data_IF_298636393435
#
_entry.id   IF_298636393435
#
_cell.length_a   1.000
_cell.length_b   1.000
_cell.length_c   1.000
_cell.angle_alpha   90.00
_cell.angle_beta   90.00
_cell.angle_gamma   90.00
#
_symmetry.space_group_name_H-M   'P 1'
#
loop_
_entity.id
_entity.type
_entity.pdbx_description
1 polymer ?
#
# COMPACT_ATOMS: atom_id res chain seq x y z
N UNK A 1 19.99 -5.61 -10.54
CA UNK A 1 19.52 -5.86 -11.94
C UNK A 1 18.77 -7.56 -12.41
N UNK A 2 19.06 -8.50 -11.32
CA UNK A 2 18.70 -9.60 -11.45
C UNK A 2 17.05 -9.53 -11.31
N UNK A 3 16.57 -8.78 -10.93
CA UNK A 3 14.91 -9.06 -10.68
C UNK A 3 14.05 -8.34 -12.08
N UNK A 4 14.79 -7.28 -12.75
CA UNK A 4 14.19 -6.67 -13.42
C UNK A 4 13.43 -7.63 -14.97
N UNK A 5 14.37 -8.83 -15.37
CA UNK A 5 14.47 -9.43 -16.09
C UNK A 5 13.02 -10.66 -15.90
N UNK A 6 12.58 -10.40 -14.38
CA UNK A 6 11.27 -11.06 -14.34
C UNK A 6 9.57 -10.64 -14.41
N UNK A 7 9.95 -9.14 -14.84
CA UNK A 7 8.68 -8.75 -14.73
C UNK A 7 8.48 -8.32 -16.52
N UNK A 8 6.88 -8.54 -16.98
CA UNK A 8 7.27 -8.91 -18.44
C UNK A 8 7.22 -6.84 -19.03
N UNK A 9 7.72 -6.38 -19.76
CA UNK A 9 7.93 -4.97 -20.53
C UNK A 9 6.83 -4.18 -19.99
N UNK A 10 5.49 -4.59 -20.40
CA UNK A 10 4.76 -4.32 -20.20
C UNK A 10 4.20 -3.47 -18.61
N UNK A 11 4.34 -4.36 -17.56
CA UNK A 11 4.54 -4.01 -15.90
C UNK A 11 5.25 -2.47 -15.97
N UNK A 12 6.50 -1.86 -16.98
CA UNK A 12 6.16 -0.55 -16.76
C UNK A 12 5.12 0.54 -17.65
N UNK A 13 4.12 -0.25 -17.63
CA UNK A 13 2.79 0.70 -18.62
C UNK A 13 1.73 0.93 -16.80
N UNK A 14 2.11 0.03 -16.00
CA UNK A 14 1.64 0.92 -14.69
C UNK A 14 2.55 1.53 -13.75
N UNK A 15 1.84 2.09 -12.85
CA UNK A 15 2.54 2.37 -11.65
C UNK A 15 3.08 1.57 -10.97
N UNK A 16 4.19 2.17 -10.50
CA UNK A 16 5.33 0.99 -10.00
C UNK A 16 5.85 2.50 -8.72
N UNK A 17 7.39 1.34 -8.09
CA UNK A 17 7.71 2.14 -7.05
C UNK A 17 8.51 1.37 -6.14
N UNK A 18 9.12 1.83 -5.43
CA UNK A 18 10.22 1.31 -4.00
C UNK A 18 9.50 2.45 -2.78
N UNK A 19 9.42 0.96 -2.03
CA UNK A 19 9.15 1.16 -0.09
C UNK A 19 11.00 1.46 0.56
N UNK A 20 11.17 2.38 0.85
CA UNK A 20 12.83 2.54 1.36
C UNK A 20 12.59 2.51 3.39
N UNK A 21 12.83 1.16 3.50
CA UNK A 21 13.49 2.07 5.07
C UNK A 21 14.34 3.16 5.15
N UNK A 22 14.50 4.13 6.19
CA UNK A 22 14.84 5.45 6.25
C UNK A 22 15.98 4.96 7.03
N UNK A 23 15.52 4.31 8.20
CA UNK A 23 16.91 4.15 8.96
C UNK A 23 18.59 2.59 9.10
N UNK A 24 17.79 2.21 7.53
CA UNK A 24 18.31 1.42 7.54
C UNK A 24 19.88 1.57 6.23
N UNK A 25 20.48 0.48 5.57
CA UNK A 25 21.70 0.75 4.81
C UNK A 25 21.41 1.34 3.55
N UNK A 26 21.89 1.55 2.48
CA UNK A 26 21.26 1.77 1.10
C UNK A 26 20.80 0.97 0.34
N UNK A 27 20.86 -0.09 1.05
CA UNK A 27 20.55 -1.18 -0.30
C UNK A 27 19.04 -1.92 -0.42
N UNK A 28 18.25 -1.39 1.05
CA UNK A 28 17.18 -2.34 1.25
C UNK A 28 15.63 -1.28 0.86
N UNK A 29 14.85 -1.70 -0.89
CA UNK A 29 14.19 -1.16 -0.63
C UNK A 29 12.78 -2.59 -1.77
N UNK A 30 12.01 -2.51 -0.65
CA UNK A 30 10.66 -3.24 -1.65
C UNK A 30 10.42 -2.77 -3.00
N UNK A 31 9.71 -3.29 -3.85
CA UNK A 31 9.18 -2.87 -5.25
C UNK A 31 7.48 -3.07 -5.18
N UNK A 32 7.08 -2.10 -4.98
CA UNK A 32 5.46 -2.33 -5.27
C UNK A 32 4.81 -1.98 -6.93
N UNK A 33 4.12 -2.46 -7.26
CA UNK A 33 3.57 -2.56 -9.08
C UNK A 33 2.36 -2.33 -8.56
N UNK A 34 1.36 -1.30 -8.94
CA UNK A 34 -0.06 -1.14 -9.57
C UNK A 34 -0.44 -2.14 -10.73
N UNK A 35 -1.60 -2.94 -10.24
CA UNK A 35 -2.08 -3.85 -11.51
C UNK A 35 -3.79 -3.00 -11.88
N UNK A 36 -3.73 -2.49 -12.85
CA UNK A 36 -5.03 -2.38 -12.99
C UNK A 36 -5.91 -3.64 -13.83
N UNK A 37 -6.54 -4.41 -13.59
CA UNK A 37 -7.94 -4.92 -13.99
C UNK A 37 -7.80 -4.69 -15.26
N UNK A 38 -7.71 -6.12 -16.47
CA UNK A 38 -7.82 -5.87 -17.80
C UNK A 38 -6.93 -5.11 -18.33
N UNK A 39 -5.81 -4.81 -17.76
CA UNK A 39 -4.63 -4.31 -18.40
C UNK A 39 -3.63 -5.93 -18.96
N UNK A 40 -2.68 -5.05 -20.20
CA UNK A 40 -1.46 -6.30 -20.38
C UNK A 40 -1.17 -7.31 -19.09
N UNK A 41 -0.77 -6.51 -18.22
CA UNK A 41 0.14 -6.95 -17.28
C UNK A 41 -0.81 -7.80 -16.19
N UNK A 42 -2.32 -7.69 -16.01
CA UNK A 42 -3.51 -8.30 -15.55
C UNK A 42 -3.27 -9.26 -16.02
N UNK A 43 -3.88 -9.39 -17.69
CA UNK A 43 -3.64 -10.64 -18.63
C UNK A 43 -2.50 -11.40 -17.82
N UNK A 44 -1.16 -10.83 -17.76
CA UNK A 44 -0.25 -11.75 -17.61
C UNK A 44 0.08 -12.66 -16.53
N UNK A 45 -0.38 -11.87 -15.40
CA UNK A 45 -1.07 -12.84 -14.10
C UNK A 45 -1.92 -13.52 -14.27
N UNK A 46 -2.98 -13.47 -14.85
CA UNK A 46 -3.93 -14.67 -15.10
C UNK A 46 -3.76 -15.56 -15.94
N UNK A 47 -2.88 -15.42 -16.64
CA UNK A 47 -2.20 -16.70 -17.14
C UNK A 47 -1.53 -17.21 -16.33
N UNK A 48 -0.52 -16.84 -15.96
CA UNK A 48 0.61 -17.30 -14.60
C UNK A 48 -0.15 -18.05 -13.94
N UNK A 49 -1.50 -17.58 -13.41
CA UNK A 49 -2.31 -18.38 -12.13
C UNK A 49 -2.80 -19.72 -12.91
N UNK A 50 -3.33 -19.32 -14.30
CA UNK A 50 -3.69 -20.50 -14.60
C UNK A 50 -3.03 -22.30 -15.12
N UNK A 51 -1.57 -21.68 -14.79
CA UNK A 51 -0.84 -23.04 -15.35
C UNK A 51 -0.54 -24.05 -13.99
N UNK A 52 -0.83 -25.54 -15.01
CA UNK A 52 -0.82 -26.12 -14.22
C UNK A 52 0.15 -26.57 -12.70
N UNK A 53 1.41 -25.79 -12.93
CA UNK A 53 2.41 -25.95 -11.71
C UNK A 53 2.15 -24.86 -11.05
N UNK A 54 1.42 -23.63 -11.21
CA UNK A 54 1.16 -22.33 -10.15
C UNK A 54 1.26 -22.43 -8.85
N UNK A 55 1.30 -21.87 -8.37
CA UNK A 55 1.46 -21.57 -6.52
C UNK A 55 0.19 -21.37 -5.95
N UNK A 56 0.18 -21.88 -5.29
CA UNK A 56 -1.64 -21.36 -4.52
C UNK A 56 -2.16 -19.92 -4.23
N UNK A 57 -0.45 -18.53 -3.93
CA UNK A 57 -1.15 -17.21 -4.31
C UNK A 57 -0.96 -17.29 -5.81
N UNK A 58 -0.42 -17.60 -6.93
CA UNK A 58 -0.43 -17.20 -8.14
C UNK A 58 -2.10 -17.55 -9.05
N UNK A 59 -2.61 -19.19 -8.42
CA UNK A 59 -3.66 -19.00 -9.11
C UNK A 59 -4.54 -17.88 -8.03
N UNK A 60 -4.62 -17.70 -6.63
CA UNK A 60 -5.39 -16.98 -6.13
C UNK A 60 -5.21 -15.49 -6.60
N UNK A 61 -4.44 -14.81 -7.04
CA UNK A 61 -4.25 -13.64 -7.59
C UNK A 61 -4.71 -13.59 -9.02
N UNK A 62 -4.47 -14.77 -10.31
CA UNK A 62 -5.27 -14.88 -10.97
C UNK A 62 -6.45 -15.20 -11.33
N UNK A 63 -7.51 -15.55 -10.27
CA UNK A 63 -8.72 -15.81 -10.30
C UNK A 63 -8.87 -14.62 -9.59
N UNK A 64 -8.79 -13.51 -8.77
CA UNK A 64 -9.17 -12.72 -8.60
C UNK A 64 -9.26 -11.99 -9.50
N UNK A 65 -8.14 -11.42 -9.90
CA UNK A 65 -7.76 -10.12 -11.09
C UNK A 65 -9.26 -10.88 -12.50
N UNK A 66 -9.23 -11.68 -12.62
CA UNK A 66 -9.93 -12.43 -13.89
C UNK A 66 -11.16 -11.77 -13.36
N UNK A 67 -11.89 -12.07 -12.11
CA UNK A 67 -13.57 -11.27 -11.66
C UNK A 67 -13.54 -9.98 -11.40
N UNK A 68 -12.09 -9.69 -11.06
CA UNK A 68 -12.34 -8.30 -11.07
C UNK A 68 -12.22 -7.41 -12.33
N UNK A 69 -11.63 -8.24 -12.87
CA UNK A 69 -11.68 -7.74 -15.00
C UNK A 69 -13.00 -7.94 -15.46
N UNK A 70 -13.77 -8.58 -15.10
CA UNK A 70 -15.11 -8.73 -15.69
C UNK A 70 -16.12 -7.87 -15.47
N UNK A 71 -16.45 -6.88 -16.34
CA UNK A 71 -18.07 -6.04 -15.77
C UNK A 71 -18.91 -6.90 -14.93
N UNK A 72 -19.25 -5.57 -14.20
CA UNK A 72 -20.71 -6.34 -13.70
C UNK A 72 -20.59 -7.90 -12.86
N UNK A 73 -19.01 -8.08 -12.34
CA UNK A 73 -19.07 -9.17 -11.57
C UNK A 73 -18.89 -9.08 -10.16
N UNK A 74 -19.12 -9.59 -9.36
CA UNK A 74 -19.48 -9.26 -7.93
C UNK A 74 -18.16 -8.57 -7.36
N UNK A 75 -16.94 -8.81 -7.38
CA UNK A 75 -15.87 -8.27 -7.18
C UNK A 75 -15.42 -6.38 -7.49
N UNK A 76 -15.55 -7.10 -9.35
CA UNK A 76 -15.35 -5.73 -9.67
C UNK A 76 -16.77 -4.51 -9.62
N UNK A 77 -17.73 -4.70 -8.54
CA UNK A 77 -18.49 -3.77 -7.94
C UNK A 77 -17.77 -2.96 -6.41
N UNK A 78 -16.68 -3.92 -5.95
CA UNK A 78 -16.03 -3.84 -4.97
C UNK A 78 -14.31 -3.21 -5.04
N UNK A 79 -13.84 -3.56 -5.93
CA UNK A 79 -12.04 -3.49 -6.13
C UNK A 79 -12.55 -2.53 -7.58
N UNK A 80 -10.69 -1.86 -7.46
CA UNK A 80 -10.13 -1.16 -8.54
C UNK A 80 -9.29 -1.38 -9.04
N UNK A 81 -7.97 -1.65 -8.28
CA UNK A 81 -6.90 -2.18 -8.45
C UNK A 81 -6.26 -2.85 -7.50
N UNK A 82 -5.02 -3.74 -7.91
CA UNK A 82 -4.23 -4.17 -7.06
C UNK A 82 -2.71 -3.48 -6.74
N UNK A 83 -2.22 -3.78 -5.70
CA UNK A 83 -1.01 -3.20 -5.53
C UNK A 83 -0.53 -4.75 -5.28
N UNK A 84 0.80 -5.21 -5.79
CA UNK A 84 1.79 -6.20 -5.51
C UNK A 84 3.25 -5.60 -4.91
N UNK A 85 3.69 -6.33 -3.99
CA UNK A 85 4.47 -5.56 -2.86
C UNK A 85 5.58 -6.71 -3.04
N UNK A 86 6.98 -6.56 -3.57
CA UNK A 86 7.95 -7.32 -3.71
C UNK A 86 9.06 -6.84 -2.70
N UNK A 87 9.76 -8.11 -1.93
CA UNK A 87 10.44 -8.16 -0.74
C UNK A 87 11.56 -8.21 -1.87
N UNK A 88 12.63 -7.14 -2.25
CA UNK A 88 13.97 -7.21 -3.01
C UNK A 88 15.05 -7.12 -2.37
N UNK A 89 14.59 -6.90 -0.66
CA UNK A 89 15.86 -6.82 0.31
C UNK A 89 16.30 -8.89 0.67
N UNK A 90 15.31 -9.51 0.70
CA UNK A 90 15.55 -11.06 0.54
C UNK A 90 15.95 -11.70 -0.43
N UNK A 91 17.24 -11.99 0.35
CA UNK A 91 18.31 -12.44 -0.89
C UNK A 91 17.70 -13.87 -1.77
N UNK A 92 16.39 -13.83 -1.72
CA UNK A 92 15.67 -15.09 -2.76
C UNK A 92 14.82 -14.89 -3.53
N UNK A 93 15.25 -16.01 -4.60
CA UNK A 93 14.69 -15.72 -6.11
C UNK A 93 12.95 -15.21 -5.62
N UNK A 94 12.69 -14.43 -6.97
CA UNK A 94 11.29 -14.09 -6.98
C UNK A 94 9.94 -15.37 -7.32
N UNK A 95 10.68 -15.79 -8.03
CA UNK A 95 9.63 -17.05 -8.22
C UNK A 95 9.12 -18.29 -7.17
N UNK A 96 10.33 -17.84 -6.01
CA UNK A 96 10.00 -18.78 -4.88
C UNK A 96 8.26 -18.01 -3.85
N UNK A 97 8.46 -17.11 -3.46
CA UNK A 97 7.82 -16.05 -2.63
C UNK A 97 6.70 -15.53 -3.48
N UNK A 98 5.63 -15.51 -3.36
CA UNK A 98 4.56 -14.56 -3.89
C UNK A 98 4.16 -12.97 -2.87
N UNK A 99 3.93 -12.28 -3.80
CA UNK A 99 3.87 -10.85 -3.88
C UNK A 99 2.94 -11.13 -2.60
N UNK A 100 3.28 -9.42 -1.66
CA UNK A 100 2.26 -9.26 -0.92
C UNK A 100 1.03 -8.58 -1.99
N UNK A 101 -0.04 -8.76 -1.67
CA UNK A 101 -1.34 -8.81 -2.36
C UNK A 101 -1.83 -7.19 -1.94
N UNK A 102 -1.84 -6.54 -2.32
CA UNK A 102 -3.14 -5.31 -1.53
C UNK A 102 -4.11 -4.94 -2.65
N UNK A 103 -5.67 -4.99 -2.05
CA UNK A 103 -6.55 -4.24 -3.20
C UNK A 103 -7.10 -3.20 -2.39
N UNK A 104 -7.49 -2.25 -3.30
CA UNK A 104 -8.18 -0.80 -3.30
C UNK A 104 -9.70 -0.75 -3.79
N UNK A 105 -10.25 -0.59 -2.46
CA UNK A 105 -11.68 -0.66 -2.65
C UNK A 105 -12.05 0.85 -3.67
N UNK A 106 -13.30 0.67 -4.38
CA UNK A 106 -13.61 2.01 -5.43
C UNK A 106 -13.58 3.45 -4.45
N UNK A 107 -14.39 3.37 -3.21
CA UNK A 107 -14.52 4.48 -2.57
C UNK A 107 -12.87 4.43 -1.79
N UNK A 108 -12.12 4.22 -2.10
CA UNK A 108 -10.38 5.08 -1.83
C UNK A 108 -10.54 6.37 -2.46
N UNK A 109 -10.45 7.33 -1.63
CA UNK A 109 -10.50 8.96 -1.83
C UNK A 109 -8.82 9.44 -2.86
N UNK A 110 -7.77 8.44 -2.97
CA UNK A 110 -6.71 8.64 -3.51
C UNK A 110 -7.05 7.81 -4.85
N UNK A 111 -8.29 8.44 -5.77
CA UNK A 111 -8.22 8.12 -7.15
C UNK A 111 -6.82 8.77 -7.85
N UNK A 112 -6.54 7.86 -8.57
CA UNK A 112 -4.91 8.04 -9.46
C UNK A 112 -5.29 9.13 -10.71
N UNK A 113 -4.86 9.74 -11.31
CA UNK A 113 -4.98 10.51 -12.47
C UNK A 113 -5.47 9.42 -13.64
N UNK A 114 -6.39 9.69 -14.12
CA UNK A 114 -6.86 9.16 -15.14
C UNK A 114 -8.11 7.84 -15.42
N UNK A 115 -8.31 8.09 -13.43
CA UNK A 115 -9.70 7.07 -13.52
C UNK A 115 -10.70 7.76 -13.97
N UNK A 116 -11.77 7.04 -14.44
CA UNK A 116 -12.93 7.83 -14.89
C UNK A 116 -13.32 7.21 -13.81
N UNK A 117 -13.97 8.32 -12.56
CA UNK A 117 -14.96 7.82 -11.41
C UNK A 117 -16.29 7.19 -11.91
N UNK A 118 -16.33 5.84 -11.81
CA UNK A 118 -17.23 5.15 -12.13
C UNK A 118 -18.62 5.78 -11.01
N UNK A 119 -20.06 7.03 -11.51
CA UNK A 119 -20.79 7.47 -11.05
C UNK A 119 -21.21 6.19 -9.89
N UNK A 120 -21.29 6.51 -8.80
CA UNK A 120 -22.43 5.99 -7.62
C UNK A 120 -22.56 4.85 -7.11
N UNK A 121 -21.56 4.21 -6.56
CA UNK A 121 -22.23 3.03 -5.80
C UNK A 121 -22.55 3.85 -4.34
N UNK A 122 -24.11 3.35 -4.09
CA UNK A 122 -24.92 3.61 -3.02
C UNK A 122 -24.01 3.68 -1.67
N UNK A 123 -24.25 4.69 -0.71
CA UNK A 123 -23.89 4.36 0.87
C UNK A 123 -23.75 2.51 1.55
N UNK A 124 -24.46 1.62 0.66
CA UNK A 124 -24.62 0.82 1.43
C UNK A 124 -23.21 -0.56 1.26
N UNK A 125 -22.78 -0.23 -0.21
CA UNK A 125 -21.24 -0.80 -0.33
C UNK A 125 -20.25 -0.40 0.30
N UNK A 126 -20.29 0.54 1.29
CA UNK A 126 -19.46 0.86 2.12
C UNK A 126 -18.69 0.07 2.92
N UNK A 127 -17.92 -0.79 2.86
CA UNK A 127 -17.17 -1.58 4.19
C UNK A 127 -17.72 -2.76 4.65
N UNK A 128 -17.93 -3.55 3.55
CA UNK A 128 -18.35 -4.71 3.91
C UNK A 128 -16.56 -5.70 4.17
N UNK A 129 -16.79 -5.32 5.50
CA UNK A 129 -15.35 -6.71 6.37
C UNK A 129 -15.40 -7.90 5.85
N UNK A 130 -16.30 -8.44 5.71
CA UNK A 130 -16.53 -10.10 5.13
C UNK A 130 -16.02 -10.22 4.19
N UNK A 131 -16.63 -9.40 2.89
CA UNK A 131 -16.34 -9.25 1.28
C UNK A 131 -14.98 -8.77 1.36
N UNK A 132 -14.04 -7.97 1.82
CA UNK A 132 -12.83 -7.26 1.83
C UNK A 132 -11.95 -8.22 2.29
N UNK A 133 -12.40 -9.13 3.38
CA UNK A 133 -11.03 -9.68 4.18
C UNK A 133 -11.24 -11.40 2.96
N UNK A 134 -12.18 -11.93 2.85
CA UNK A 134 -11.91 -12.75 2.15
C UNK A 134 -11.51 -12.31 0.46
N UNK A 135 -12.14 -11.43 0.07
CA UNK A 135 -11.11 -11.04 -1.17
C UNK A 135 -9.79 -10.79 -0.88
N UNK A 136 -9.43 -10.39 -0.11
CA UNK A 136 -7.81 -10.39 0.17
C UNK A 136 -7.18 -11.68 0.21
N UNK A 137 -7.70 -12.50 1.14
CA UNK A 137 -7.49 -13.83 1.43
C UNK A 137 -7.16 -14.76 0.28
N UNK A 138 -8.44 -14.63 -0.73
CA UNK A 138 -8.39 -15.36 -1.83
C UNK A 138 -7.58 -14.94 -2.72
N UNK A 139 -7.02 -13.66 -3.08
CA UNK A 139 -6.14 -13.01 -3.58
C UNK A 139 -4.58 -13.52 -3.16
N UNK A 140 -4.64 -13.64 -2.54
CA UNK A 140 -3.29 -14.68 -2.06
C UNK A 140 -2.63 -16.10 -1.34
N UNK A 141 -4.51 -16.63 -2.11
CA UNK A 141 -4.44 -17.91 -1.97
C UNK A 141 -4.33 -18.57 -0.73
N UNK A 142 -5.20 -18.11 -0.20
CA UNK A 142 -5.24 -18.57 1.61
C UNK A 142 -7.13 -18.96 2.04
N UNK A 143 -6.97 -19.83 2.68
CA UNK A 143 -7.99 -20.44 2.94
C UNK A 143 -8.90 -19.59 4.06
N UNK A 144 -10.35 -19.32 3.57
CA UNK A 144 -10.64 -18.49 4.94
C UNK A 144 -10.59 -18.78 6.58
N UNK A 145 -10.54 -17.72 7.32
CA UNK A 145 -10.00 -17.81 8.85
C UNK A 145 -11.71 -17.03 9.59
N UNK A 146 -12.47 -17.92 9.86
CA UNK A 146 -13.46 -17.64 10.80
C UNK A 146 -12.76 -16.32 11.99
N UNK A 147 -12.21 -16.41 13.10
CA UNK A 147 -11.73 -16.31 13.98
C UNK A 147 -10.82 -14.60 13.64
N UNK A 148 -10.15 -14.52 11.88
CA UNK A 148 -9.80 -13.40 11.87
C UNK A 148 -10.39 -12.91 11.09
N UNK A 149 -11.87 -13.39 10.61
CA UNK A 149 -12.94 -12.59 10.08
C UNK A 149 -13.90 -11.51 11.29
N UNK A 150 -14.23 -12.52 12.45
CA UNK A 150 -14.52 -11.88 13.33
C UNK A 150 -13.85 -10.59 14.08
N UNK A 151 -12.16 -11.17 14.32
CA UNK A 151 -11.52 -9.93 14.50
C UNK A 151 -11.22 -8.94 14.07
N UNK A 152 -11.30 -8.90 12.07
CA UNK A 152 -11.39 -8.07 11.68
C UNK A 152 -13.28 -7.13 11.61
N UNK A 153 -14.33 -7.73 11.89
CA UNK A 153 -15.52 -7.30 11.99
C UNK A 153 -15.34 -6.44 13.28
N UNK A 154 -14.51 -6.90 14.57
CA UNK A 154 -14.67 -6.07 15.34
C UNK A 154 -13.94 -4.67 15.05
N UNK A 155 -12.92 -4.52 14.40
CA UNK A 155 -12.09 -3.43 13.75
C UNK A 155 -13.15 -2.68 13.00
N UNK A 156 -13.84 -3.07 12.00
CA UNK A 156 -14.74 -2.27 11.22
C UNK A 156 -16.23 -1.92 12.06
N UNK A 157 -16.16 -2.55 13.13
CA UNK A 157 -17.49 -2.27 13.94
C UNK A 157 -17.25 -1.12 14.42
N UNK A 158 -15.63 -0.69 14.93
CA UNK A 158 -15.08 0.27 15.85
C UNK A 158 -15.15 1.50 15.18
N UNK A 159 -15.30 1.18 13.76
CA UNK A 159 -14.61 2.64 13.17
C UNK A 159 -15.10 3.96 13.16
N UNK A 160 -14.72 5.21 13.52
CA UNK A 160 -15.42 6.15 13.75
C UNK A 160 -16.09 6.83 12.35
N UNK A 161 -17.53 7.43 12.80
CA UNK A 161 -17.94 7.86 11.62
C UNK A 161 -17.04 9.10 10.53
N UNK A 162 -16.86 8.76 9.36
CA UNK A 162 -15.98 9.32 8.69
C UNK A 162 -15.29 8.14 7.92
N UNK A 163 -14.92 7.21 8.78
CA UNK A 163 -13.55 6.36 8.74
C UNK A 163 -14.09 5.95 6.91
N UNK A 164 -12.67 5.73 6.21
CA UNK A 164 -12.88 5.22 4.97
C UNK A 164 -11.76 4.08 5.14
N UNK A 165 -11.68 2.51 4.03
CA UNK A 165 -10.71 1.94 4.29
C UNK A 165 -9.73 2.27 2.43
N UNK A 166 -8.90 3.00 2.70
CA UNK A 166 -7.68 3.09 1.89
C UNK A 166 -7.60 1.51 0.89
N UNK A 167 -6.85 0.61 1.90
CA UNK A 167 -5.95 -0.17 0.97
C UNK A 167 -6.14 -1.85 2.32
N UNK A 168 -6.56 -3.36 1.82
CA UNK A 168 -6.09 -4.15 2.72
C UNK A 168 -4.90 -4.90 1.67
N UNK A 169 -4.12 -5.35 2.60
CA UNK A 169 -2.87 -6.38 2.40
C UNK A 169 -2.97 -7.10 3.16
N UNK A 170 -2.31 -8.46 2.23
CA UNK A 170 -2.10 -9.60 2.93
C UNK A 170 -0.19 -10.34 2.77
N UNK A 171 0.41 -10.12 3.50
CA UNK A 171 1.78 -10.41 3.32
C UNK A 171 1.97 -12.52 3.25
N UNK A 172 2.03 -13.35 2.49
CA UNK A 172 2.02 -14.12 2.25
C UNK A 172 3.67 -15.06 2.97
N UNK A 173 4.21 -14.32 3.35
CA UNK A 173 5.37 -14.56 3.60
C UNK A 173 5.85 -14.05 4.82
N UNK A 174 5.09 -13.62 5.63
CA UNK A 174 4.54 -13.35 6.75
C UNK A 174 4.08 -13.20 8.49
N UNK A 175 5.04 -13.75 9.03
CA UNK A 175 4.16 -14.79 10.25
C UNK A 175 3.93 -13.42 11.80
N UNK A 176 3.47 -13.71 12.21
CA UNK A 176 1.72 -14.19 11.92
C UNK A 176 1.10 -13.82 11.12
N UNK A 177 0.59 -14.84 10.03
CA UNK A 177 -0.74 -14.88 9.20
C UNK A 177 -1.29 -13.21 9.54
N UNK A 178 -1.50 -12.11 9.34
CA UNK A 178 -2.36 -10.73 8.98
C UNK A 178 -2.69 -10.88 7.97
N UNK A 179 -4.19 -9.91 7.98
CA UNK A 179 -4.35 -8.95 7.11
C UNK A 179 -3.86 -7.40 7.56
N UNK A 180 -3.34 -6.61 6.60
CA UNK A 180 -3.21 -5.19 7.06
C UNK A 180 -4.25 -4.50 6.64
N UNK A 181 -4.80 -3.70 7.36
CA UNK A 181 -5.75 -2.46 7.21
C UNK A 181 -5.15 -1.62 7.12
N UNK A 182 -5.77 -0.61 5.76
CA UNK A 182 -5.33 0.82 5.99
C UNK A 182 -6.16 1.63 5.98
N UNK A 183 -6.96 2.78 7.32
CA UNK A 183 -7.73 3.16 7.35
C UNK A 183 -7.40 5.15 7.01
N UNK A 184 -8.29 5.57 6.32
CA UNK A 184 -8.11 7.08 6.77
C UNK A 184 -9.13 7.34 7.91
N UNK A 185 -8.82 7.86 8.79
CA UNK A 185 -9.17 8.06 9.86
C UNK A 185 -9.24 9.55 10.46
N UNK A 186 -10.02 10.79 10.69
CA UNK A 186 -9.83 12.10 11.32
C UNK A 186 -8.76 12.04 12.63
N UNK A 187 -7.53 12.56 12.54
CA UNK A 187 -6.78 12.37 13.82
C UNK A 187 -7.06 12.09 14.78
N UNK A 188 -7.97 13.12 15.41
CA UNK A 188 -9.01 13.25 16.51
C UNK A 188 -9.50 12.03 17.25
N UNK A 189 -9.79 10.98 16.04
CA UNK A 189 -10.59 10.16 16.23
C UNK A 189 -9.40 8.78 16.58
N UNK A 190 -8.29 9.01 16.30
CA UNK A 190 -7.02 7.99 16.16
C UNK A 190 -7.38 7.18 17.81
N UNK A 191 -6.94 7.96 18.82
CA UNK A 191 -6.77 7.46 19.94
C UNK A 191 -8.16 6.60 20.55
N UNK A 192 -9.52 7.41 20.28
CA UNK A 192 -10.86 7.22 20.63
C UNK A 192 -11.01 5.31 20.01
N UNK A 193 -10.53 5.35 18.68
CA UNK A 193 -10.47 4.67 18.08
C UNK A 193 -9.31 3.65 18.07
N UNK A 194 -8.57 3.34 18.49
CA UNK A 194 -7.44 2.65 19.25
C UNK A 194 -8.13 1.89 20.90
N UNK A 195 -8.65 2.66 21.51
CA UNK A 195 -8.86 2.32 22.98
C UNK A 195 -10.56 1.50 22.58
N UNK A 196 -10.67 1.54 21.41
CA UNK A 196 -12.61 1.08 21.51
C UNK A 196 -12.22 -0.44 20.91
N UNK A 197 -10.92 -0.69 19.92
CA UNK A 197 -10.14 -2.09 19.77
C UNK A 197 -9.56 -2.71 20.23
N UNK A 198 -9.27 -2.11 21.97
CA UNK A 198 -8.41 -2.43 22.91
C UNK A 198 -7.31 -2.54 22.27
N UNK A 199 -6.63 -1.46 21.60
CA UNK A 199 -5.00 -1.83 20.78
C UNK A 199 -3.96 -2.03 22.12
N UNK A 200 -3.31 -3.03 22.18
CA UNK A 200 -2.60 -3.09 22.77
C UNK A 200 -0.82 -2.37 22.91
N UNK A 201 -0.62 -1.82 21.83
CA UNK A 201 0.46 -0.96 21.98
C UNK A 201 0.27 -0.02 22.65
N UNK A 202 1.84 0.41 22.96
CA UNK A 202 1.76 1.77 23.83
C UNK A 202 1.17 3.13 23.59
N UNK A 203 -0.16 3.49 24.44
CA UNK A 203 -0.49 4.77 23.92
C UNK A 203 0.45 5.80 24.14
N UNK A 204 1.31 5.87 25.05
CA UNK A 204 2.07 7.12 25.34
C UNK A 204 3.43 7.18 24.05
N UNK A 205 3.86 5.63 23.31
CA UNK A 205 4.37 6.08 22.10
C UNK A 205 3.38 6.62 21.16
N UNK A 206 1.82 6.28 21.17
CA UNK A 206 0.94 6.82 20.39
C UNK A 206 0.81 8.37 20.38
N UNK A 207 0.45 8.67 21.08
CA UNK A 207 0.64 10.22 22.06
C UNK A 207 1.82 10.88 21.31
N UNK A 208 2.98 10.24 21.72
CA UNK A 208 4.36 11.24 21.38
C UNK A 208 4.06 11.34 19.44
N UNK A 209 3.93 10.20 18.78
CA UNK A 209 4.05 10.29 17.50
C UNK A 209 2.58 11.32 16.68
N UNK A 210 1.87 11.05 17.45
CA UNK A 210 0.59 11.88 16.84
C UNK A 210 0.92 13.12 16.88
N UNK A 211 1.59 13.92 18.25
CA UNK A 211 1.97 15.35 18.96
C UNK A 211 3.32 15.79 17.86
N UNK A 212 3.83 14.64 17.69
CA UNK A 212 4.70 15.08 16.68
C UNK A 212 4.15 14.99 15.17
N UNK A 213 3.29 14.40 14.83
CA UNK A 213 2.48 14.25 13.42
C UNK A 213 1.71 16.14 13.24
N UNK A 214 1.31 16.64 14.24
CA UNK A 214 0.87 17.54 14.59
C UNK A 214 1.20 18.73 13.70
N UNK A 215 2.71 18.52 13.72
CA UNK A 215 3.86 19.64 12.97
C UNK A 215 3.91 19.73 11.25
N UNK A 216 3.19 18.22 10.95
CA UNK A 216 3.17 18.15 9.73
C UNK A 216 1.69 18.07 8.90
N UNK A 217 0.90 17.85 9.81
CA UNK A 217 -1.09 17.94 9.42
C UNK A 217 -1.33 19.24 9.18
N UNK A 218 -1.36 19.66 7.74
CA UNK A 218 -2.08 20.94 6.93
C UNK A 218 -3.07 20.34 6.42
N UNK A 219 -3.66 21.71 5.52
CA UNK A 219 -5.07 21.60 4.80
C UNK A 219 -4.37 20.32 3.52
N UNK A 220 -3.10 20.30 2.90
CA UNK A 220 -2.45 19.78 2.14
C UNK A 220 -1.97 18.65 2.32
N UNK A 221 -2.50 17.89 3.46
CA UNK A 221 -2.19 16.42 4.04
C UNK A 221 -2.90 15.31 4.24
N UNK A 222 -3.13 14.10 4.10
CA UNK A 222 -3.86 13.38 4.59
C UNK A 222 -2.90 12.26 5.45
N UNK A 223 -3.67 11.84 6.67
CA UNK A 223 -3.33 10.91 7.58
C UNK A 223 -4.21 9.78 7.68
N UNK A 224 -3.03 8.45 7.14
CA UNK A 224 -3.86 6.94 7.40
C UNK A 224 -3.29 5.96 8.25
N UNK A 225 -3.91 5.60 8.68
CA UNK A 225 -3.24 4.37 9.67
C UNK A 225 -3.53 3.28 9.39
N UNK A 226 -2.37 2.60 9.57
CA UNK A 226 -1.98 1.36 8.89
C UNK A 226 -1.90 0.52 10.69
N UNK A 227 -3.01 -0.90 10.68
CA UNK A 227 -2.87 -1.82 11.65
C UNK A 227 -2.69 -3.51 10.81
N UNK A 228 -1.76 -4.15 11.32
CA UNK A 228 -2.05 -5.60 10.68
C UNK A 228 -3.08 -6.42 11.88
N UNK A 229 -4.36 -7.06 11.57
CA UNK A 229 -5.30 -7.73 12.24
C UNK A 229 -5.02 -9.67 11.58
N UNK A 230 -5.26 -9.83 12.89
CA UNK A 230 -4.64 -11.67 12.75
C UNK A 230 -6.25 -11.87 13.38
N UNK A 231 -5.71 -13.36 13.46
CA UNK A 231 -6.42 -14.30 14.30
C UNK A 231 -6.49 -14.10 15.92
N UNK A 232 -5.57 -13.16 16.20
CA UNK A 232 -5.44 -13.25 17.54
C UNK A 232 -5.49 -11.59 17.90
N UNK A 233 -6.24 -10.91 16.83
CA UNK A 233 -6.57 -9.49 17.15
C UNK A 233 -5.62 -9.02 16.59
N UNK A 234 -5.45 -7.14 16.74
CA UNK A 234 -4.67 -6.37 16.32
C UNK A 234 -3.13 -6.03 16.67
N UNK A 235 -2.23 -6.44 15.75
CA UNK A 235 -0.55 -6.31 16.24
C UNK A 235 -0.36 -4.74 17.22
N UNK A 236 0.01 -4.99 18.22
CA UNK A 236 1.08 -3.73 18.32
C UNK A 236 1.60 -2.58 17.75
N UNK A 237 1.94 -3.37 16.66
CA UNK A 237 2.58 -2.68 15.64
C UNK A 237 1.34 -1.55 14.88
N UNK A 238 2.12 -0.67 14.89
CA UNK A 238 0.67 0.22 14.30
C UNK A 238 1.92 1.45 13.68
N UNK A 239 1.34 2.01 11.95
CA UNK A 239 1.72 2.83 11.15
C UNK A 239 0.84 3.74 11.07
N UNK A 240 1.68 5.22 10.63
CA UNK A 240 0.87 6.30 9.88
C UNK A 240 1.36 6.36 9.07
N UNK A 241 0.66 6.38 7.79
CA UNK A 241 1.08 7.25 6.48
C UNK A 241 0.73 8.94 6.29
N UNK A 242 1.78 9.63 6.00
CA UNK A 242 1.62 10.77 5.76
C UNK A 242 1.50 11.42 4.02
N UNK A 243 0.23 10.99 3.45
CA UNK A 243 0.27 11.19 2.23
C UNK A 243 -0.14 13.04 1.55
N UNK A 244 0.02 13.48 0.66
CA UNK A 244 -0.79 14.71 0.19
C UNK A 244 -1.81 14.21 -0.36
N UNK A 245 -2.57 15.79 -0.44
CA UNK A 245 -3.86 15.96 -1.06
C UNK A 245 -4.26 15.96 -2.25
N UNK A 246 -2.80 15.67 -2.92
CA UNK A 246 -2.50 15.85 -4.65
C UNK A 246 -1.64 15.08 -5.06
N UNK A 247 -1.68 14.15 -6.56
CA UNK A 247 -1.05 13.31 -7.05
C UNK A 247 0.26 13.59 -6.79
N UNK A 248 1.01 12.57 -6.42
CA UNK A 248 2.62 13.05 -5.52
C UNK A 248 3.55 13.05 -6.89
N UNK A 249 3.34 12.75 -7.98
CA UNK A 249 4.14 13.32 -9.41
C UNK A 249 4.22 14.65 -9.57
N UNK A 250 2.93 15.61 -9.04
CA UNK A 250 3.09 16.84 -9.41
C UNK A 250 3.66 17.75 -8.09
N UNK A 251 3.81 16.86 -7.07
CA UNK A 251 4.90 17.60 -6.21
C UNK A 251 6.43 16.96 -6.35
N UNK A 252 6.90 18.48 -5.95
CA UNK A 252 8.18 18.58 -6.08
C UNK A 252 8.83 17.33 -4.93
N UNK A 253 9.89 16.63 -5.12
CA UNK A 253 10.70 15.86 -3.55
C UNK A 253 10.58 16.94 -2.72
N UNK A 254 11.25 18.05 -2.73
CA UNK A 254 11.69 18.87 -1.93
C UNK A 254 10.46 19.42 -0.79
N UNK A 255 9.26 19.06 -1.37
CA UNK A 255 8.11 19.17 -0.23
C UNK A 255 8.17 18.94 1.08
N UNK A 256 9.47 17.39 1.08
CA UNK A 256 9.23 16.28 1.96
C UNK A 256 10.48 16.68 2.65
N UNK A 257 11.36 17.93 2.39
CA UNK A 257 12.58 18.32 3.05
C UNK A 257 12.34 18.77 3.89
N UNK A 258 11.71 19.21 4.95
CA UNK A 258 11.89 19.64 5.93
C UNK A 258 11.62 18.92 6.99
N UNK A 259 10.54 17.50 6.48
CA UNK A 259 10.42 16.62 7.52
C UNK A 259 11.44 15.54 7.52
N UNK A 260 11.86 15.36 6.56
CA UNK A 260 13.32 14.20 6.26
C UNK A 260 14.29 14.63 6.74
N UNK A 261 14.67 15.96 6.55
CA UNK A 261 16.05 16.68 7.68
C UNK A 261 15.14 16.56 9.23
N UNK A 262 14.25 16.58 9.79
CA UNK A 262 13.46 16.34 11.11
C UNK A 262 13.94 14.69 11.46
N UNK A 263 13.61 13.94 10.02
CA UNK A 263 13.94 12.37 10.73
C UNK A 263 15.21 12.10 10.79
N UNK A 264 16.16 13.11 10.06
CA UNK A 264 17.62 12.72 10.37
C UNK A 264 17.83 13.38 11.96
N UNK A 265 17.50 14.42 12.31
CA UNK A 265 17.61 15.14 13.81
C UNK A 265 17.55 14.31 15.02
N UNK A 266 16.70 13.22 14.50
CA UNK A 266 15.81 12.31 15.38
C UNK A 266 16.85 10.93 15.42
N UNK A 267 17.12 10.73 14.27
CA UNK A 267 18.36 9.72 14.17
C UNK A 267 16.97 8.50 13.14
N UNK A 268 15.95 8.41 12.76
CA UNK A 268 14.96 7.84 12.06
C UNK A 268 15.42 7.61 10.71
N UNK A 269 16.16 8.56 10.44
CA UNK A 269 16.78 8.75 8.58
C UNK A 269 18.15 9.22 8.76
N UNK A 270 18.87 8.22 8.06
CA UNK A 270 20.40 7.86 7.65
C UNK A 270 20.76 9.28 7.02
N UNK A 271 21.76 10.22 7.02
CA UNK A 271 22.22 10.86 6.01
C UNK A 271 21.53 10.62 4.64
N UNK A 272 22.56 9.49 4.44
CA UNK A 272 22.59 9.34 3.49
C UNK A 272 21.02 8.83 2.06
N UNK A 273 20.26 8.70 3.07
CA UNK A 273 18.93 8.24 2.86
C UNK A 273 17.88 9.37 2.69
N UNK A 274 18.45 10.51 3.83
CA UNK A 274 17.73 11.98 3.13
C UNK A 274 18.06 12.76 2.26
N UNK A 275 19.77 12.50 1.50
CA UNK A 275 20.27 12.68 0.49
C UNK A 275 19.77 12.23 -0.60
N UNK A 276 19.40 11.15 -0.78
CA UNK A 276 19.03 10.19 -2.02
C UNK A 276 17.62 11.01 -2.21
N UNK A 277 16.71 10.98 -1.46
CA UNK A 277 15.24 11.37 -1.47
C UNK A 277 15.20 12.63 -1.78
N UNK A 278 15.71 13.50 -1.07
CA UNK A 278 16.10 15.09 -1.93
C UNK A 278 16.55 15.46 -3.31
N UNK A 279 17.46 14.18 -3.79
CA UNK A 279 18.24 14.36 -5.03
C UNK A 279 17.05 13.27 -6.24
N UNK A 280 15.92 12.80 -5.53
CA UNK A 280 14.85 11.88 -6.31
C UNK A 280 14.50 12.70 -7.04
N UNK A 281 14.37 12.03 -8.55
CA UNK A 281 14.29 12.79 -10.05
C UNK A 281 12.91 13.38 -9.72
N UNK A 282 12.23 14.33 -10.38
CA UNK A 282 10.96 14.79 -10.42
C UNK A 282 10.12 14.46 -12.01
N UNK A 283 11.16 14.16 -12.66
CA UNK A 283 10.86 12.89 -14.00
C UNK A 283 11.85 12.96 -14.83
N UNK A 284 11.85 12.52 -15.83
CA UNK A 284 12.73 12.23 -17.41
C UNK A 284 11.78 11.88 -17.98
N UNK A 285 12.90 11.39 -19.41
CA UNK A 285 12.03 11.34 -20.93
C UNK A 285 12.80 9.76 -21.12
N UNK A 286 12.27 9.17 -21.49
CA UNK A 286 12.58 7.51 -21.92
C UNK A 286 12.30 7.69 -23.47
N UNK A 287 13.28 7.89 -24.19
CA UNK A 287 13.54 6.74 -25.77
C UNK A 287 13.12 5.83 -25.98
N UNK A 288 12.65 5.19 -26.75
CA UNK A 288 12.51 4.25 -27.50
C UNK A 288 12.75 4.12 -28.92
N UNK A 289 13.03 2.83 -29.53
CA UNK A 289 12.99 3.01 -30.86
C UNK A 289 11.95 3.20 -31.38
N UNK A 290 10.71 3.42 -31.24
CA UNK A 290 9.50 3.36 -31.44
C UNK A 290 8.46 4.97 -30.85
N UNK A 291 9.02 5.13 -29.52
CA UNK A 291 8.20 5.72 -28.78
C UNK A 291 8.67 6.54 -27.52
N UNK A 292 8.35 7.69 -27.72
CA UNK A 292 9.06 8.62 -26.20
C UNK A 292 7.90 8.82 -25.31
N UNK A 293 8.28 8.37 -23.91
CA UNK A 293 7.79 8.25 -22.77
C UNK A 293 8.20 9.44 -22.11
N UNK A 294 7.14 10.03 -21.14
CA UNK A 294 7.84 10.49 -19.76
C UNK A 294 7.76 10.30 -18.41
N UNK A 295 8.88 9.81 -18.60
CA UNK A 295 8.91 9.28 -16.70
C UNK A 295 8.23 10.34 -15.73
N UNK A 296 7.87 9.85 -15.43
CA UNK A 296 6.75 11.16 -13.64
C UNK A 296 6.97 10.45 -12.61
N UNK A 297 7.93 10.80 -11.60
CA UNK A 297 8.74 10.52 -10.63
C UNK A 297 8.34 10.97 -9.10
N UNK A 298 8.29 10.67 -7.96
CA UNK A 298 8.23 11.56 -6.61
C UNK A 298 8.10 10.89 -5.92
N UNK A 299 8.08 11.77 -4.22
CA UNK A 299 8.00 10.86 -3.49
C UNK A 299 6.47 10.39 -3.14
N UNK A 300 5.56 9.44 -3.06
CA UNK A 300 3.93 9.41 -2.69
C UNK A 300 3.73 9.58 -1.14
N UNK A 301 4.54 9.27 -0.41
CA UNK A 301 4.11 9.00 1.19
C UNK A 301 5.39 9.16 2.00
N UNK A 302 5.26 9.41 3.46
CA UNK A 302 6.18 9.00 4.05
C UNK A 302 5.13 7.86 5.36
N UNK A 303 5.97 7.16 5.95
CA UNK A 303 5.17 6.51 6.95
C UNK A 303 6.25 6.22 8.15
N UNK A 304 5.70 6.27 9.24
CA UNK A 304 6.12 6.45 10.65
C UNK A 304 5.53 4.71 11.22
N UNK A 305 6.34 4.14 11.60
CA UNK A 305 5.84 2.87 12.29
C UNK A 305 6.12 3.02 13.61
N UNK A 306 5.36 2.66 14.50
CA UNK A 306 5.90 2.24 15.86
C UNK A 306 5.67 0.99 16.44
N UNK A 307 6.63 0.63 16.75
CA UNK A 307 6.94 -1.17 16.77
C UNK A 307 7.31 -1.37 18.65
N UNK A 308 6.95 -1.53 19.33
CA UNK A 308 6.88 -1.26 21.25
C UNK A 308 7.46 0.13 21.27
N UNK A 309 8.89 0.34 21.88
CA UNK A 309 9.71 1.81 22.18
C UNK A 309 10.00 2.53 20.82
N UNK A 310 10.33 1.49 19.97
CA UNK A 310 10.92 2.22 18.36
C UNK A 310 9.86 2.84 17.54
N UNK A 311 10.47 3.81 16.82
CA UNK A 311 9.19 4.46 16.17
C UNK A 311 10.57 4.08 14.84
N UNK A 312 10.17 3.17 13.60
CA UNK A 312 11.30 2.94 12.34
C UNK A 312 10.14 4.07 11.31
N UNK A 313 11.21 4.90 10.44
CA UNK A 313 10.11 5.87 9.02
C UNK A 313 10.68 4.60 7.88
N UNK A 314 9.93 4.33 7.12
CA UNK A 314 9.66 4.36 5.26
C UNK A 314 9.28 5.83 4.35
N UNK A 315 9.98 5.73 3.29
CA UNK A 315 9.54 6.27 2.26
C UNK A 315 9.16 5.29 1.04
N UNK A 316 8.28 6.04 0.99
CA UNK A 316 7.35 5.50 -0.92
C UNK A 316 7.52 6.35 -2.46
N UNK A 317 8.34 5.92 -2.61
CA UNK A 317 8.57 6.49 -4.09
C UNK A 317 8.39 5.72 -5.31
N UNK A 318 7.45 6.57 -5.99
CA UNK A 318 6.71 6.45 -7.04
C UNK A 318 7.30 6.36 -8.64
N UNK A 319 6.80 6.04 -9.35
CA UNK A 319 7.09 6.26 -10.74
C UNK A 319 6.01 5.70 -12.06
N UNK A 320 5.70 5.99 -12.66
CA UNK A 320 5.36 6.04 -13.76
C UNK A 320 5.29 6.43 -14.94
N UNK A 321 5.08 5.78 -16.40
CA UNK A 321 5.32 6.51 -17.65
C UNK A 321 4.08 6.46 -18.59
N UNK A 322 4.13 7.77 -18.99
CA UNK A 322 3.23 8.76 -19.82
C UNK A 322 3.50 8.56 -21.64
N UNK A 323 2.98 7.95 -22.44
CA UNK A 323 2.72 8.25 -23.50
C UNK A 323 3.21 9.97 -24.21
N UNK A 324 4.11 10.20 -25.19
CA UNK A 324 3.82 11.13 -25.74
C UNK A 324 3.45 11.16 -26.76
#
# INVERSE_FOLDING_TARGET
MRWASQFPAFALESTFGFESRLDQGPADCDLFLSVQPGSSFSRHLIRRGARAQATAGARGLGQFLAEVAEPESFLSQWFRTVILEYDLAASRPPESEPPGVFIEPHDSALAVPGSSKRPGHGPGLRCNHGVMTSAVGWAVGRAPNEAEHQAMGRVYRALPRGATTDHLGALPGREPRAVRLVLRIPKTEVVPFLERIEWSGSMAQLERALGWLDRWQNDGTALSVACDVSARGVSTRLAFELLLGEPWHRRRARFWAPMIGHFVEKGWCTRAKAAALRSWPEGDYLLTERRVYQLLTGINHLKLLIDGDRIATKAYMGAFLLPK
#
